data_IF_973007909802
#
_entry.id   IF_973007909802
#
_cell.length_a   1.000
_cell.length_b   1.000
_cell.length_c   1.000
_cell.angle_alpha   90.00
_cell.angle_beta   90.00
_cell.angle_gamma   90.00
#
_symmetry.space_group_name_H-M   'P 1'
#
loop_
_entity.id
_entity.type
_entity.pdbx_description
1 polymer ?
#
# COMPACT_ATOMS: atom_id res chain seq x y z
N UNK A 1 31.71 5.92 -32.28
CA UNK A 1 31.93 5.59 -31.08
C UNK A 1 31.77 3.93 -30.43
N UNK A 2 32.20 3.29 -30.26
CA UNK A 2 31.97 1.83 -29.86
C UNK A 2 31.40 1.77 -28.71
N UNK A 3 30.68 1.10 -28.08
CA UNK A 3 30.14 0.98 -26.65
C UNK A 3 29.61 -0.58 -26.79
N UNK A 4 30.53 -1.25 -25.56
CA UNK A 4 30.67 -2.82 -24.79
C UNK A 4 29.96 -2.38 -23.56
N UNK A 5 28.80 -3.26 -22.80
CA UNK A 5 28.22 -2.89 -21.91
C UNK A 5 28.02 -4.96 -21.17
N UNK A 6 28.29 -4.70 -19.80
CA UNK A 6 27.84 -6.27 -19.43
C UNK A 6 26.60 -5.83 -18.76
N UNK A 7 25.26 -6.83 -18.88
CA UNK A 7 24.07 -6.50 -17.55
C UNK A 7 24.23 -8.18 -16.74
N UNK A 8 24.24 -8.02 -15.83
CA UNK A 8 23.69 -9.00 -14.62
C UNK A 8 22.16 -8.91 -14.23
N UNK A 9 21.43 -9.53 -14.47
CA UNK A 9 20.02 -9.96 -13.66
C UNK A 9 20.08 -10.48 -12.60
N UNK A 10 19.58 -9.87 -11.45
CA UNK A 10 20.04 -10.31 -9.76
C UNK A 10 19.05 -11.15 -9.76
N UNK A 11 18.04 -11.43 -10.12
CA UNK A 11 16.67 -12.70 -9.82
C UNK A 11 17.28 -14.07 -10.46
N UNK A 12 18.11 -14.73 -10.50
CA UNK A 12 18.48 -15.97 -11.04
C UNK A 12 19.28 -16.10 -10.38
N UNK A 13 19.30 -17.94 -10.11
CA UNK A 13 20.55 -18.49 -9.69
C UNK A 13 21.59 -18.98 -10.63
N UNK A 14 21.36 -18.78 -11.88
CA UNK A 14 22.39 -18.64 -13.21
C UNK A 14 22.30 -16.87 -14.09
N UNK A 15 23.11 -16.10 -13.77
CA UNK A 15 22.95 -15.42 -14.30
C UNK A 15 22.97 -14.90 -15.76
N UNK A 16 22.02 -14.91 -16.70
CA UNK A 16 22.54 -14.79 -17.66
C UNK A 16 23.86 -13.69 -17.96
N UNK A 17 24.73 -14.08 -18.72
CA UNK A 17 25.85 -13.20 -19.25
C UNK A 17 25.65 -12.16 -20.71
N UNK A 18 25.40 -10.72 -20.66
CA UNK A 18 24.89 -10.58 -21.84
C UNK A 18 26.53 -9.61 -22.42
N UNK A 19 26.68 -10.32 -23.61
CA UNK A 19 27.94 -9.15 -24.49
C UNK A 19 27.25 -8.58 -25.33
N UNK A 20 27.42 -7.54 -25.38
CA UNK A 20 27.29 -6.47 -26.57
C UNK A 20 28.04 -5.47 -27.21
N UNK A 21 28.12 -5.46 -28.62
CA UNK A 21 28.82 -4.66 -28.78
C UNK A 21 27.69 -3.73 -29.89
N UNK A 22 27.96 -1.97 -29.42
CA UNK A 22 26.32 -1.12 -30.01
C UNK A 22 27.32 -0.28 -30.88
N UNK A 23 27.00 -0.26 -32.05
CA UNK A 23 27.53 0.71 -33.37
C UNK A 23 26.10 2.30 -33.11
N UNK A 24 26.01 3.12 -32.05
CA UNK A 24 25.28 4.19 -32.11
C UNK A 24 25.71 4.94 -32.98
N UNK A 25 24.51 5.84 -33.65
CA UNK A 25 24.09 6.76 -34.62
C UNK A 25 23.45 7.97 -34.46
N UNK A 26 22.64 7.78 -34.11
CA UNK A 26 21.27 8.57 -33.70
C UNK A 26 21.15 8.89 -32.04
N UNK A 27 21.17 9.72 -31.28
CA UNK A 27 20.52 9.69 -29.61
C UNK A 27 19.42 10.56 -30.00
N UNK A 28 18.11 9.82 -29.73
CA UNK A 28 16.86 10.53 -29.59
C UNK A 28 16.61 10.96 -27.90
N UNK A 29 16.71 12.34 -27.63
CA UNK A 29 15.95 12.90 -26.33
C UNK A 29 14.74 13.16 -26.50
N UNK A 30 13.85 12.92 -25.87
CA UNK A 30 12.36 13.20 -25.50
C UNK A 30 12.25 13.83 -24.31
N UNK A 31 12.45 15.21 -23.57
CA UNK A 31 12.14 16.20 -22.58
C UNK A 31 10.83 15.31 -22.35
N UNK A 32 10.51 14.88 -21.06
CA UNK A 32 9.26 14.91 -20.81
C UNK A 32 7.89 15.91 -20.70
N UNK A 33 8.74 17.20 -20.53
CA UNK A 33 7.51 18.25 -20.94
C UNK A 33 7.14 18.23 -22.85
N UNK A 34 8.08 17.71 -23.47
CA UNK A 34 7.17 17.48 -24.63
C UNK A 34 6.54 16.66 -24.61
N UNK A 35 6.68 15.79 -24.00
CA UNK A 35 5.56 14.50 -24.24
C UNK A 35 4.10 14.62 -23.83
N UNK A 36 3.40 13.88 -24.63
CA UNK A 36 1.53 14.13 -24.60
C UNK A 36 1.04 12.95 -24.63
N UNK A 37 0.50 12.36 -23.78
CA UNK A 37 -0.36 11.25 -23.82
C UNK A 37 -1.34 11.38 -24.82
N UNK A 38 -1.59 10.59 -25.89
CA UNK A 38 -2.52 10.52 -27.16
C UNK A 38 -4.52 10.67 -26.08
N UNK A 39 -5.30 10.81 -27.02
CA UNK A 39 -6.44 11.42 -26.92
C UNK A 39 -7.26 9.66 -26.23
N UNK A 40 -6.57 8.46 -26.82
CA UNK A 40 -7.19 7.32 -26.46
C UNK A 40 -6.77 6.80 -25.20
N UNK A 41 -5.44 6.99 -24.77
CA UNK A 41 -5.05 6.82 -23.57
C UNK A 41 -5.89 7.77 -22.40
N UNK A 42 -5.68 8.90 -22.69
CA UNK A 42 -7.06 9.77 -21.61
C UNK A 42 -8.30 9.36 -21.42
N UNK A 43 -8.79 9.18 -22.42
CA UNK A 43 -10.45 8.20 -22.39
C UNK A 43 -10.48 7.23 -21.79
N UNK A 44 -9.14 6.30 -21.85
CA UNK A 44 -9.11 5.25 -20.66
C UNK A 44 -9.08 5.73 -19.74
N UNK A 45 -7.74 6.49 -19.22
CA UNK A 45 -7.54 6.40 -17.95
C UNK A 45 -8.69 7.44 -17.23
N UNK A 46 -10.03 8.18 -17.94
CA UNK A 46 -10.69 8.60 -17.27
C UNK A 46 -11.80 8.48 -17.01
N UNK A 47 -11.94 6.69 -17.93
CA UNK A 47 -12.88 6.25 -17.52
C UNK A 47 -12.48 4.88 -16.40
N UNK A 48 -11.49 4.68 -16.47
CA UNK A 48 -10.97 3.98 -15.37
C UNK A 48 -10.78 4.93 -13.75
N UNK A 49 -10.68 6.19 -13.91
CA UNK A 49 -10.36 7.22 -12.52
C UNK A 49 -12.09 7.06 -12.33
N UNK A 50 -12.99 6.76 -13.13
CA UNK A 50 -14.83 6.48 -12.73
C UNK A 50 -15.37 5.45 -12.45
N UNK A 51 -14.61 4.44 -12.75
CA UNK A 51 -14.75 2.95 -12.12
C UNK A 51 -15.04 2.63 -10.86
N UNK A 52 -15.51 1.80 -10.25
CA UNK A 52 -15.87 1.02 -8.46
C UNK A 52 -13.93 0.26 -8.68
N UNK A 53 -13.73 -0.33 -9.62
CA UNK A 53 -12.50 -1.29 -9.35
C UNK A 53 -11.49 -0.61 -9.94
N UNK A 54 -10.92 0.60 -10.12
CA UNK A 54 -10.04 1.39 -10.81
C UNK A 54 -8.61 0.85 -10.91
N UNK A 55 -8.03 -0.05 -9.88
CA UNK A 55 -7.05 -0.52 -10.22
C UNK A 55 -6.80 -1.57 -11.33
N UNK A 56 -7.84 -2.48 -10.82
CA UNK A 56 -7.66 -3.11 -12.41
C UNK A 56 -8.03 -2.54 -13.78
N UNK A 57 -8.81 -1.60 -13.95
CA UNK A 57 -8.92 -1.15 -15.14
C UNK A 57 -7.96 -0.11 -15.33
N UNK A 58 -6.82 0.48 -14.65
CA UNK A 58 -5.35 0.80 -14.88
C UNK A 58 -4.63 0.15 -15.50
N UNK A 59 -4.51 -1.65 -15.19
CA UNK A 59 -3.70 -2.42 -15.34
C UNK A 59 -4.02 -2.92 -16.47
N UNK A 60 -4.71 -3.18 -17.00
CA UNK A 60 -5.91 -3.44 -18.09
C UNK A 60 -5.54 -2.12 -19.00
N UNK A 61 -5.02 -1.00 -19.26
CA UNK A 61 -4.91 0.14 -19.85
C UNK A 61 -2.94 -0.04 -19.72
N UNK A 62 -2.35 -0.36 -18.27
CA UNK A 62 -0.71 -0.05 -18.69
C UNK A 62 0.01 -1.76 -19.37
N UNK A 63 -1.03 -2.64 -19.30
CA UNK A 63 -0.97 -3.78 -20.44
C UNK A 63 -0.88 -3.78 -21.96
N UNK A 64 -2.14 -2.56 -22.07
CA UNK A 64 -2.12 -2.26 -23.32
C UNK A 64 -1.18 -1.22 -24.08
N UNK A 65 -0.76 -0.20 -23.45
CA UNK A 65 -0.51 0.86 -23.63
C UNK A 65 1.07 1.35 -23.00
N UNK A 66 1.54 -0.07 -22.55
CA UNK A 66 3.03 -0.12 -21.73
C UNK A 66 2.78 0.27 -20.33
N UNK A 67 3.86 0.09 -19.46
CA UNK A 67 3.88 0.74 -18.36
C UNK A 67 4.83 1.86 -18.23
N UNK A 68 6.32 1.42 -18.87
CA UNK A 68 7.43 2.28 -19.11
C UNK A 68 7.63 3.51 -20.05
N UNK A 69 7.97 4.51 -20.52
CA UNK A 69 8.52 5.43 -21.42
C UNK A 69 9.82 5.36 -21.33
N UNK A 70 10.38 5.11 -22.23
CA UNK A 70 12.03 5.41 -22.50
C UNK A 70 12.17 7.23 -22.76
N UNK A 71 12.74 7.74 -21.95
CA UNK A 71 13.02 9.34 -22.63
C UNK A 71 14.29 9.62 -23.52
N UNK A 72 14.87 8.51 -23.38
CA UNK A 72 16.36 8.34 -24.98
C UNK A 72 16.82 7.45 -25.16
N UNK A 73 16.50 7.42 -26.46
CA UNK A 73 16.84 6.22 -26.99
C UNK A 73 18.11 6.39 -27.97
N UNK A 74 18.57 5.47 -27.81
CA UNK A 74 19.75 5.41 -28.94
C UNK A 74 19.45 4.10 -30.39
N UNK A 75 19.76 5.24 -31.22
CA UNK A 75 19.76 4.58 -32.59
C UNK A 75 20.82 4.24 -33.38
N UNK A 76 20.95 2.48 -33.77
CA UNK A 76 22.17 1.99 -34.46
C UNK A 76 22.15 1.10 -34.78
N UNK A 77 23.09 0.51 -34.92
CA UNK A 77 22.89 -1.68 -34.80
C UNK A 77 23.95 -1.65 -33.72
N UNK A 78 23.22 -3.18 -33.23
CA UNK A 78 23.80 -3.83 -32.32
C UNK A 78 24.30 -5.15 -32.66
N UNK A 79 24.88 -5.58 -32.21
CA UNK A 79 25.48 -7.08 -32.17
C UNK A 79 25.69 -7.36 -30.79
N UNK A 80 25.11 -9.08 -30.76
CA UNK A 80 25.31 -9.28 -28.77
C UNK A 80 25.70 -11.01 -29.13
N UNK A 81 26.32 -11.10 -27.80
CA UNK A 81 26.32 -12.36 -27.72
C UNK A 81 25.55 -12.94 -26.44
N UNK A 82 25.26 -14.13 -25.80
CA UNK A 82 24.94 -14.51 -25.07
C UNK A 82 24.88 -15.83 -23.93
N UNK A 83 25.86 -15.98 -22.92
CA UNK A 83 25.91 -17.23 -22.42
C UNK A 83 24.93 -17.41 -20.51
N UNK A 84 25.29 -18.79 -20.72
CA UNK A 84 24.83 -19.12 -19.20
C UNK A 84 26.60 -19.37 -18.81
N UNK A 85 27.55 -18.57 -18.00
CA UNK A 85 28.51 -18.92 -17.29
C UNK A 85 28.32 -20.63 -16.46
N UNK A 86 29.33 -21.29 -16.68
CA UNK A 86 29.56 -22.53 -15.92
C UNK A 86 29.71 -22.16 -14.20
N UNK A 87 30.13 -21.62 -14.32
CA UNK A 87 30.44 -21.01 -13.26
C UNK A 87 30.15 -19.49 -12.04
N UNK A 88 29.83 -19.47 -11.10
CA UNK A 88 29.10 -17.74 -10.21
C UNK A 88 30.61 -17.28 -10.59
N UNK A 89 30.25 -16.26 -11.67
CA UNK A 89 31.24 -14.53 -11.92
C UNK A 89 31.26 -14.07 -10.71
N UNK A 90 31.98 -14.11 -10.07
CA UNK A 90 31.82 -13.09 -8.99
C UNK A 90 32.60 -11.69 -9.28
N UNK A 91 31.88 -10.58 -9.64
CA UNK A 91 31.98 -9.31 -9.89
C UNK A 91 32.60 -9.20 -11.66
N UNK A 92 32.07 -9.31 -12.26
CA UNK A 92 32.52 -8.31 -13.82
C UNK A 92 32.29 -7.46 -13.44
N UNK A 93 33.52 -6.27 -13.69
CA UNK A 93 33.30 -4.58 -14.13
C UNK A 93 32.45 -4.64 -15.38
N UNK A 94 31.44 -3.75 -14.66
CA UNK A 94 30.05 -3.64 -15.73
C UNK A 94 30.39 -2.40 -16.53
N UNK A 95 30.80 -2.16 -17.85
CA UNK A 95 31.16 -1.77 -18.76
C UNK A 95 33.01 -1.31 -19.07
N UNK A 96 33.20 -1.90 -20.37
CA UNK A 96 34.39 -1.50 -20.52
C UNK A 96 34.03 -0.55 -21.96
N UNK A 97 34.15 0.27 -22.34
CA UNK A 97 33.98 1.40 -23.26
C UNK A 97 35.61 1.35 -23.95
N UNK A 98 35.75 0.56 -24.95
CA UNK A 98 36.49 0.42 -25.62
C UNK A 98 36.24 1.94 -26.91
N UNK A 99 36.90 2.68 -26.68
CA UNK A 99 37.01 3.90 -27.69
C UNK A 99 37.86 4.21 -28.55
N UNK A 100 38.69 2.41 -29.26
CA UNK A 100 39.40 2.82 -30.27
C UNK A 100 39.01 2.59 -31.82
N UNK A 101 39.77 3.06 -32.51
CA UNK A 101 39.84 2.80 -33.78
C UNK A 101 40.11 1.61 -34.58
N UNK A 102 39.69 0.78 -35.73
CA UNK A 102 39.07 -0.61 -35.92
C UNK A 102 40.39 -1.20 -36.19
N UNK A 103 41.23 -0.32 -36.20
CA UNK A 103 43.07 -1.31 -36.24
C UNK A 103 42.84 -2.21 -35.37
N UNK A 104 43.11 -3.79 -35.61
CA UNK A 104 43.33 -4.82 -34.54
C UNK A 104 41.94 -5.00 -34.03
N UNK A 105 40.70 -5.09 -34.30
CA UNK A 105 39.49 -4.71 -33.70
C UNK A 105 38.69 -6.42 -33.29
N UNK A 106 38.78 -7.34 -34.52
CA UNK A 106 38.79 -8.34 -34.10
C UNK A 106 39.60 -9.36 -33.48
N UNK A 107 40.80 -9.25 -33.51
CA UNK A 107 41.74 -10.01 -32.17
C UNK A 107 41.45 -9.51 -30.99
N UNK A 108 41.30 -8.00 -30.56
CA UNK A 108 40.82 -7.43 -29.63
C UNK A 108 38.84 -8.15 -28.94
N UNK A 109 38.52 -8.12 -30.08
CA UNK A 109 37.12 -8.65 -29.75
C UNK A 109 37.03 -10.25 -29.09
N UNK A 110 37.64 -10.77 -30.06
CA UNK A 110 37.89 -12.12 -29.92
C UNK A 110 38.53 -13.01 -28.91
N UNK A 111 39.97 -11.89 -28.05
CA UNK A 111 40.27 -12.41 -26.60
C UNK A 111 39.40 -11.81 -25.45
N UNK A 112 38.48 -10.49 -25.85
CA UNK A 112 37.63 -10.29 -24.48
C UNK A 112 36.48 -11.51 -24.84
N UNK A 113 36.07 -11.88 -25.54
CA UNK A 113 35.07 -13.38 -25.80
C UNK A 113 35.77 -14.22 -25.36
N UNK A 114 36.60 -14.67 -25.23
CA UNK A 114 37.49 -15.63 -24.91
C UNK A 114 37.94 -15.86 -23.06
N UNK A 115 38.55 -14.47 -23.07
CA UNK A 115 38.07 -14.13 -20.99
C UNK A 115 36.75 -14.42 -20.32
N UNK A 116 35.56 -14.16 -21.00
CA UNK A 116 34.23 -14.41 -20.21
C UNK A 116 33.90 -15.32 -20.45
N UNK A 117 34.39 -16.34 -21.14
CA UNK A 117 33.89 -17.19 -21.51
C UNK A 117 32.77 -17.64 -22.75
N UNK A 118 33.09 -16.46 -23.68
CA UNK A 118 31.92 -16.57 -24.91
C UNK A 118 32.16 -17.66 -25.87
N UNK A 119 31.17 -18.15 -26.45
CA UNK A 119 31.57 -18.28 -28.44
C UNK A 119 32.55 -17.03 -28.98
N UNK A 120 33.54 -17.69 -29.76
CA UNK A 120 34.08 -16.78 -30.49
C UNK A 120 34.07 -16.46 -32.23
N UNK A 121 32.49 -17.21 -32.12
CA UNK A 121 32.47 -17.87 -33.85
C UNK A 121 32.11 -16.87 -34.50
N UNK A 122 30.87 -15.78 -33.53
CA UNK A 122 29.73 -15.47 -33.78
C UNK A 122 29.40 -14.40 -32.83
N UNK A 123 28.83 -13.14 -33.54
CA UNK A 123 28.07 -12.70 -32.64
C UNK A 123 26.31 -12.78 -33.57
N UNK A 124 25.19 -12.02 -32.64
CA UNK A 124 23.97 -12.04 -33.12
C UNK A 124 23.57 -10.96 -33.37
N UNK A 125 22.91 -10.59 -34.83
CA UNK A 125 22.49 -9.24 -34.48
C UNK A 125 21.42 -9.21 -34.03
N UNK A 126 20.44 -7.87 -33.83
CA UNK A 126 18.98 -8.10 -33.87
C UNK A 126 17.89 -8.67 -34.36
N UNK A 127 18.30 -8.91 -35.33
CA UNK A 127 17.73 -9.30 -36.50
C UNK A 127 17.59 -10.79 -36.56
N UNK A 128 18.55 -11.65 -35.93
CA UNK A 128 18.92 -12.88 -35.36
C UNK A 128 19.76 -13.40 -36.37
N UNK A 129 20.44 -12.72 -37.24
CA UNK A 129 21.57 -12.95 -38.25
C UNK A 129 22.92 -13.52 -37.33
N UNK A 130 23.37 -14.80 -37.77
CA UNK A 130 24.90 -14.92 -36.77
C UNK A 130 26.12 -14.24 -37.81
N UNK A 131 26.67 -13.30 -37.14
CA UNK A 131 27.66 -12.03 -38.18
C UNK A 131 28.67 -12.93 -37.16
N UNK A 132 29.81 -13.61 -37.87
CA UNK A 132 31.24 -13.88 -37.99
C UNK A 132 32.24 -12.67 -37.12
N UNK A 133 32.85 -12.94 -36.33
CA UNK A 133 33.52 -11.65 -35.73
C UNK A 133 34.43 -11.21 -36.94
N UNK A 134 35.27 -11.81 -37.72
CA UNK A 134 35.82 -11.19 -38.87
C UNK A 134 35.26 -10.55 -39.90
N UNK A 135 34.10 -10.61 -39.80
CA UNK A 135 32.66 -9.88 -40.92
C UNK A 135 31.85 -8.77 -40.20
N UNK A 136 32.22 -8.62 -38.98
CA UNK A 136 31.79 -7.30 -38.40
C UNK A 136 31.77 -6.09 -39.10
N UNK A 137 32.89 -5.66 -39.87
CA UNK A 137 32.70 -4.90 -40.49
C UNK A 137 32.18 -4.43 -41.65
N UNK A 138 32.26 -5.75 -42.69
CA UNK A 138 31.54 -5.72 -43.14
C UNK A 138 29.75 -6.15 -43.65
N UNK A 139 29.62 -7.07 -42.10
CA UNK A 139 28.27 -6.51 -42.23
C UNK A 139 27.85 -5.58 -41.56
N UNK A 140 28.68 -4.66 -41.23
CA UNK A 140 27.91 -2.91 -40.38
C UNK A 140 27.91 -2.23 -41.59
N UNK A 141 29.23 -2.33 -42.80
CA UNK A 141 28.57 -1.24 -43.91
C UNK A 141 27.60 -1.75 -45.07
N UNK A 142 27.15 -3.46 -45.07
CA UNK A 142 25.81 -3.41 -45.50
C UNK A 142 24.22 -2.64 -44.82
N UNK A 143 24.83 -2.94 -43.85
CA UNK A 143 23.20 -2.74 -42.73
C UNK A 143 23.63 -0.91 -42.04
N UNK A 144 24.32 -0.21 -42.57
CA UNK A 144 24.85 1.00 -42.14
C UNK A 144 23.50 1.74 -42.48
N UNK A 145 22.63 1.85 -43.48
CA UNK A 145 21.52 2.46 -43.49
C UNK A 145 20.47 2.41 -42.63
N UNK A 146 20.31 1.22 -41.59
CA UNK A 146 19.02 0.29 -41.18
C UNK A 146 19.37 1.45 -40.08
N UNK A 147 18.45 1.90 -38.96
CA UNK A 147 18.36 2.55 -37.90
C UNK A 147 17.83 2.09 -36.83
N UNK A 148 18.24 1.14 -36.36
CA UNK A 148 16.96 -0.09 -35.10
C UNK A 148 17.38 1.16 -33.44
N UNK A 149 16.41 0.77 -32.63
CA UNK A 149 16.98 0.92 -31.05
C UNK A 149 17.48 -0.05 -30.58
N UNK A 150 18.94 0.23 -30.27
CA UNK A 150 19.93 -0.49 -29.70
C UNK A 150 19.76 -0.28 -28.27
N UNK A 151 19.25 0.93 -27.43
CA UNK A 151 19.55 1.22 -26.29
C UNK A 151 18.07 1.94 -25.89
N UNK A 152 17.69 2.01 -24.55
CA UNK A 152 16.69 2.40 -24.16
C UNK A 152 16.83 3.11 -22.66
N UNK A 153 16.97 4.20 -22.15
CA UNK A 153 17.06 4.97 -21.04
C UNK A 153 16.43 6.03 -20.31
N UNK A 154 16.30 5.98 -18.94
CA UNK A 154 16.07 7.04 -19.16
C UNK A 154 14.08 7.07 -18.40
N UNK A 155 13.59 6.03 -18.13
CA UNK A 155 12.76 4.97 -18.01
C UNK A 155 11.58 6.08 -16.98
N UNK A 156 10.53 6.66 -17.84
CA UNK A 156 9.45 7.27 -17.37
C UNK A 156 8.35 6.62 -17.16
N UNK A 157 7.46 6.02 -15.77
CA UNK A 157 6.54 5.71 -15.72
C UNK A 157 4.89 6.65 -16.63
N UNK A 158 4.40 5.50 -17.23
CA UNK A 158 3.64 6.32 -18.42
C UNK A 158 2.83 7.25 -17.70
N UNK A 159 2.04 6.53 -16.61
CA UNK A 159 1.02 7.93 -16.01
C UNK A 159 1.79 9.11 -15.59
N UNK A 160 2.93 9.47 -15.05
CA UNK A 160 3.72 10.61 -14.93
C UNK A 160 4.05 11.44 -16.68
N UNK A 161 3.20 11.25 -17.80
CA UNK A 161 3.63 11.74 -18.54
C UNK A 161 2.23 12.89 -18.54
N UNK A 162 0.84 12.33 -17.93
CA UNK A 162 -0.19 13.45 -17.32
C UNK A 162 -0.10 14.66 -16.48
N UNK A 163 -0.80 15.42 -16.43
CA UNK A 163 -0.87 16.56 -15.96
C UNK A 163 -0.93 16.00 -14.31
N UNK A 164 -0.04 16.78 -13.24
CA UNK A 164 0.18 16.67 -11.89
C UNK A 164 -0.88 15.82 -11.33
N UNK A 165 -2.52 16.88 -11.30
CA UNK A 165 -3.49 15.93 -11.01
C UNK A 165 -3.98 14.87 -11.34
N UNK A 166 -3.70 14.18 -12.61
CA UNK A 166 -4.30 13.16 -12.86
C UNK A 166 -3.15 12.27 -12.72
N UNK A 167 -1.95 12.54 -12.47
CA UNK A 167 -0.36 11.71 -12.11
C UNK A 167 -1.16 11.39 -10.84
N UNK A 168 -1.31 12.25 -10.06
CA UNK A 168 -1.17 11.82 -8.37
C UNK A 168 -3.18 10.95 -8.51
N UNK A 169 -3.96 11.08 -8.94
CA UNK A 169 -5.00 10.40 -8.87
C UNK A 169 -4.74 8.64 -9.48
N UNK A 170 -3.90 8.72 -10.53
CA UNK A 170 -3.45 7.52 -10.73
C UNK A 170 -2.78 6.89 -10.07
N UNK A 171 -2.17 7.34 -9.22
CA UNK A 171 -0.31 7.52 -7.88
C UNK A 171 -1.70 6.96 -6.96
N UNK A 172 -2.31 7.39 -6.58
CA UNK A 172 -3.50 7.07 -5.43
C UNK A 172 -4.41 5.59 -5.44
N UNK A 173 -4.36 5.65 -6.47
CA UNK A 173 -5.28 4.72 -6.38
C UNK A 173 -4.43 3.34 -6.90
N UNK A 174 -2.94 3.55 -7.71
CA UNK A 174 -2.34 2.15 -7.41
C UNK A 174 -1.66 1.74 -5.97
N UNK A 175 -2.06 2.80 -5.24
CA UNK A 175 -1.32 2.97 -3.65
C UNK A 175 -0.14 2.96 -3.52
N UNK A 176 0.42 3.95 -4.32
CA UNK A 176 2.28 4.21 -4.54
C UNK A 176 2.26 5.86 -3.78
N UNK A 177 3.15 6.30 -3.01
CA UNK A 177 3.74 7.02 -2.04
C UNK A 177 5.03 7.04 -2.02
N UNK A 178 5.84 7.45 -2.71
CA UNK A 178 7.58 7.74 -2.81
C UNK A 178 8.26 6.34 -3.18
N UNK A 179 7.31 5.43 -3.87
CA UNK A 179 7.74 4.01 -3.96
C UNK A 179 7.17 3.26 -3.45
N UNK A 180 6.83 3.27 -2.21
CA UNK A 180 5.80 2.72 -1.49
C UNK A 180 4.70 2.22 -1.46
N UNK A 181 4.39 1.03 -1.01
CA UNK A 181 2.95 0.71 -0.80
C UNK A 181 2.22 0.93 0.25
N UNK A 182 0.97 1.75 0.14
CA UNK A 182 0.31 2.69 1.31
C UNK A 182 -1.45 2.00 1.12
N UNK A 183 -1.50 1.70 2.34
CA UNK A 183 -2.93 1.44 2.48
C UNK A 183 -3.99 3.13 2.50
N UNK A 184 -5.30 2.39 2.11
CA UNK A 184 -6.16 4.05 1.71
C UNK A 184 -7.00 3.59 1.96
N UNK A 185 -8.17 4.66 2.35
CA UNK A 185 -9.88 4.58 2.73
C UNK A 185 -10.54 4.08 1.69
N UNK A 186 -11.15 2.65 1.23
CA UNK A 186 -11.25 2.07 0.30
C UNK A 186 -12.56 2.39 0.30
N UNK A 187 -13.72 2.77 1.44
CA UNK A 187 -14.65 2.15 1.35
C UNK A 187 -15.17 2.81 2.48
N UNK A 188 -16.63 3.81 3.02
CA UNK A 188 -17.54 4.39 3.87
C UNK A 188 -18.71 3.55 4.10
N UNK A 189 -19.01 3.71 4.98
CA UNK A 189 -20.56 3.55 5.27
C UNK A 189 -21.12 3.54 6.71
N UNK A 190 -22.91 3.97 6.36
CA UNK A 190 -23.16 4.67 7.54
C UNK A 190 -24.81 3.69 7.76
N UNK A 191 -24.54 3.00 9.00
CA UNK A 191 -26.11 1.39 8.97
C UNK A 191 -26.73 2.44 9.99
N UNK A 192 -28.29 2.47 9.59
CA UNK A 192 -29.38 2.88 10.71
C UNK A 192 -29.05 1.29 12.09
N UNK A 193 -29.56 1.69 13.14
CA UNK A 193 -29.73 1.15 14.25
C UNK A 193 -31.43 0.79 14.43
N UNK A 194 -31.81 -0.47 13.67
CA UNK A 194 -33.47 -0.08 14.09
C UNK A 194 -34.01 -0.79 14.49
N UNK A 195 -32.92 -1.94 15.37
CA UNK A 195 -33.64 -2.67 16.73
C UNK A 195 -32.63 -2.81 17.60
N UNK A 196 -32.57 -3.09 19.21
CA UNK A 196 -31.37 -3.11 20.03
C UNK A 196 -31.05 -4.48 20.05
N UNK A 197 -30.62 -4.64 18.69
CA UNK A 197 -30.18 -6.14 18.85
C UNK A 197 -28.62 -6.22 18.90
N UNK A 198 -27.79 -7.27 19.06
CA UNK A 198 -26.21 -7.43 19.70
C UNK A 198 -25.44 -6.96 18.58
N UNK A 199 -25.81 -7.70 17.44
CA UNK A 199 -25.15 -7.83 16.03
C UNK A 199 -25.92 -7.19 15.07
N UNK A 200 -25.16 -7.06 14.14
CA UNK A 200 -25.84 -6.08 13.16
C UNK A 200 -24.71 -6.95 11.77
N UNK A 201 -25.56 -7.32 10.62
CA UNK A 201 -24.54 -7.90 9.41
C UNK A 201 -24.48 -6.54 8.90
N UNK A 202 -23.58 -5.86 7.51
CA UNK A 202 -23.18 -4.85 7.20
C UNK A 202 -22.65 -5.71 6.09
N UNK A 203 -23.59 -5.88 4.99
CA UNK A 203 -22.87 -6.04 3.42
C UNK A 203 -22.36 -5.08 2.61
N UNK A 204 -21.45 -5.27 1.79
CA UNK A 204 -21.01 -4.68 0.68
C UNK A 204 -21.31 -4.30 -0.16
N UNK A 205 -21.25 -3.61 -0.95
CA UNK A 205 -22.22 -3.55 -2.45
C UNK A 205 -21.96 -4.25 -3.53
N UNK A 206 -20.40 -4.96 -3.07
CA UNK A 206 -19.85 -5.47 -4.44
C UNK A 206 -18.78 -6.02 -3.33
N UNK A 207 -18.69 -8.08 -4.41
CA UNK A 207 -17.61 -8.78 -3.44
C UNK A 207 -16.20 -8.23 -3.80
N UNK A 208 -15.68 -7.82 -2.85
CA UNK A 208 -14.07 -8.05 -2.19
C UNK A 208 -12.76 -8.73 -3.12
N UNK A 209 -12.01 -8.62 -3.61
CA UNK A 209 -10.90 -10.39 -4.15
C UNK A 209 -10.68 -9.88 -2.92
N UNK A 210 -10.00 -9.64 -1.50
CA UNK A 210 -9.57 -9.91 -0.34
C UNK A 210 -10.06 -9.94 0.40
N UNK A 211 -9.90 -10.49 2.15
CA UNK A 211 -10.32 -9.76 3.41
C UNK A 211 -9.08 -9.27 4.11
N UNK A 212 -8.01 -8.97 3.19
CA UNK A 212 -7.01 -8.38 4.21
C UNK A 212 -6.95 -6.57 4.33
N UNK A 213 -8.30 -6.32 4.77
CA UNK A 213 -8.99 -4.85 5.04
C UNK A 213 -9.02 -4.64 6.74
N UNK A 214 -8.80 -3.38 7.56
CA UNK A 214 -9.02 -3.23 8.77
C UNK A 214 -10.61 -2.11 8.35
N UNK A 215 -11.81 -2.67 9.37
CA UNK A 215 -12.72 -1.93 9.60
C UNK A 215 -12.51 -0.83 10.97
N UNK A 216 -13.02 0.22 10.73
CA UNK A 216 -12.95 1.09 11.80
C UNK A 216 -14.58 1.98 12.06
N UNK A 217 -15.27 1.41 13.28
CA UNK A 217 -16.52 2.04 13.55
C UNK A 217 -16.92 2.30 14.49
N UNK A 218 -17.70 3.35 14.41
CA UNK A 218 -18.18 3.72 15.66
C UNK A 218 -19.87 4.10 15.54
N UNK A 219 -20.41 4.21 17.00
CA UNK A 219 -21.98 4.85 17.14
C UNK A 219 -21.84 6.09 17.21
N UNK A 220 -22.59 6.71 15.99
CA UNK A 220 -23.34 7.97 16.22
C UNK A 220 -24.87 8.18 16.34
N UNK A 221 -24.92 9.54 17.10
CA UNK A 221 -26.44 9.75 17.28
C UNK A 221 -26.47 11.05 15.97
N UNK A 222 -27.79 10.51 15.17
CA UNK A 222 -28.32 11.52 14.27
C UNK A 222 -29.47 12.32 14.93
N UNK A 223 -29.17 13.61 15.22
CA UNK A 223 -30.67 14.25 15.63
C UNK A 223 -31.21 15.39 14.17
N UNK A 224 -32.19 16.01 14.15
CA UNK A 224 -32.75 16.62 12.93
C UNK A 224 -31.94 17.54 12.51
N UNK A 225 -30.96 18.08 13.11
CA UNK A 225 -30.15 18.91 12.72
C UNK A 225 -28.62 18.71 13.10
N UNK A 226 -28.03 18.08 14.08
CA UNK A 226 -26.59 17.97 14.15
C UNK A 226 -26.55 16.56 14.02
N UNK A 227 -24.99 16.10 13.95
CA UNK A 227 -24.14 14.71 14.54
C UNK A 227 -23.83 14.73 15.75
N UNK A 228 -24.60 14.20 16.51
CA UNK A 228 -23.68 14.54 18.26
C UNK A 228 -22.93 13.36 18.14
N UNK A 229 -21.59 13.05 18.91
CA UNK A 229 -20.66 12.40 19.05
C UNK A 229 -20.66 12.27 20.48
N UNK A 230 -21.66 11.55 20.93
CA UNK A 230 -21.92 11.26 22.45
C UNK A 230 -22.19 9.98 23.07
N UNK A 231 -21.77 8.84 22.48
CA UNK A 231 -22.04 7.91 22.82
C UNK A 231 -20.77 7.43 23.35
N UNK A 232 -20.30 7.63 23.46
CA UNK A 232 -18.59 7.41 24.26
C UNK A 232 -18.51 6.17 25.03
N UNK A 233 -19.60 5.85 26.11
CA UNK A 233 -19.77 4.73 26.37
C UNK A 233 -20.12 2.98 25.63
N UNK A 234 -20.26 3.49 24.47
CA UNK A 234 -21.13 2.44 23.59
C UNK A 234 -19.43 1.96 22.35
N UNK A 235 -19.03 0.17 22.49
CA UNK A 235 -17.46 0.18 21.68
C UNK A 235 -18.55 -0.67 20.82
N UNK A 236 -17.87 -0.24 19.10
CA UNK A 236 -18.19 -1.46 17.85
C UNK A 236 -16.87 -2.56 17.49
N UNK A 237 -17.42 -3.69 18.17
CA UNK A 237 -16.24 -4.72 17.60
C UNK A 237 -17.09 -5.17 16.43
N UNK A 238 -15.75 -5.36 15.79
CA UNK A 238 -16.08 -6.54 14.42
C UNK A 238 -15.61 -8.04 15.05
N UNK A 239 -16.88 -8.57 14.92
CA UNK A 239 -16.83 -9.57 15.56
C UNK A 239 -16.34 -10.62 14.25
N UNK A 240 -16.61 -10.41 12.88
CA UNK A 240 -16.36 -11.42 11.86
C UNK A 240 -16.30 -10.68 10.11
N UNK A 241 -15.61 -11.14 9.39
CA UNK A 241 -15.04 -10.00 8.46
C UNK A 241 -14.89 -11.25 7.32
N UNK A 242 -15.37 -10.99 5.86
CA UNK A 242 -15.14 -11.47 5.00
C UNK A 242 -15.57 -10.56 3.42
N UNK A 243 -15.22 -11.29 2.27
CA UNK A 243 -15.48 -10.53 1.22
C UNK A 243 -16.87 -9.72 0.66
N UNK A 244 -17.88 -10.27 1.46
CA UNK A 244 -18.86 -9.69 1.23
C UNK A 244 -19.80 -8.95 2.24
N UNK A 245 -19.16 -8.90 3.19
CA UNK A 245 -19.40 -7.80 4.64
C UNK A 245 -18.81 -8.20 5.71
N UNK A 246 -19.29 -7.39 6.58
CA UNK A 246 -18.92 -7.93 8.29
C UNK A 246 -19.70 -7.62 9.53
N UNK A 247 -19.42 -7.87 10.40
CA UNK A 247 -20.65 -8.28 11.43
C UNK A 247 -19.90 -7.63 12.56
N UNK A 248 -21.01 -6.44 12.93
CA UNK A 248 -20.61 -5.90 13.73
C UNK A 248 -21.30 -6.25 15.69
N UNK A 249 -20.56 -6.23 16.17
CA UNK A 249 -21.13 -6.15 17.99
C UNK A 249 -20.88 -4.91 18.57
N UNK A 250 -22.45 -4.53 18.86
CA UNK A 250 -22.45 -3.05 19.81
C UNK A 250 -22.01 -3.86 21.63
N UNK A 251 -21.15 -3.36 21.76
CA UNK A 251 -20.90 -3.79 23.45
C UNK A 251 -21.59 -2.32 24.26
N UNK A 252 -22.42 -2.91 25.85
CA UNK A 252 -22.90 -2.14 26.36
C UNK A 252 -23.90 -0.83 25.77
N UNK A 253 -24.88 -1.32 25.15
CA UNK A 253 -25.81 -1.14 24.40
C UNK A 253 -26.89 -0.43 25.07
N UNK A 254 -27.37 -1.71 26.19
CA UNK A 254 -28.39 -1.26 27.14
C UNK A 254 -27.20 -0.22 28.06
N UNK A 255 -26.41 0.61 27.93
CA UNK A 255 -26.05 1.52 28.66
C UNK A 255 -26.54 2.87 27.72
N UNK A 256 -26.88 2.84 26.72
CA UNK A 256 -27.78 4.07 25.95
C UNK A 256 -29.75 4.26 26.13
N UNK A 257 -29.87 4.39 27.63
CA UNK A 257 -31.00 5.13 28.19
C UNK A 257 -31.56 6.00 27.50
N UNK A 258 -32.56 6.25 27.31
CA UNK A 258 -33.48 7.38 26.77
C UNK A 258 -33.01 8.15 25.59
N UNK A 259 -32.40 6.84 24.26
CA UNK A 259 -32.28 7.38 22.93
C UNK A 259 -33.18 6.31 22.12
N UNK A 260 -33.81 6.90 21.43
CA UNK A 260 -34.59 5.98 20.33
C UNK A 260 -33.48 5.11 19.27
N UNK A 261 -33.36 4.44 19.12
CA UNK A 261 -32.61 3.10 18.20
C UNK A 261 -32.52 3.84 17.16
N UNK A 262 -33.53 3.93 16.45
CA UNK A 262 -33.67 5.66 15.13
C UNK A 262 -33.02 6.50 15.18
N UNK A 263 -32.79 6.82 16.34
CA UNK A 263 -31.70 7.83 16.02
C UNK A 263 -29.96 7.63 16.28
N UNK A 264 -29.58 6.02 16.30
CA UNK A 264 -28.42 5.70 16.05
C UNK A 264 -27.95 5.35 14.84
N UNK A 265 -26.78 5.58 14.58
CA UNK A 265 -26.08 4.90 13.07
C UNK A 265 -24.84 4.27 13.51
N UNK A 266 -24.62 3.15 12.89
CA UNK A 266 -23.14 2.48 13.15
C UNK A 266 -22.29 3.38 11.75
N UNK A 267 -21.31 4.38 12.17
CA UNK A 267 -20.78 4.74 11.00
C UNK A 267 -19.07 3.86 10.83
N UNK A 268 -18.97 3.76 9.87
CA UNK A 268 -17.51 2.85 9.71
C UNK A 268 -17.11 2.89 8.74
N UNK A 269 -15.86 2.47 8.16
CA UNK A 269 -14.27 3.13 7.18
C UNK A 269 -14.18 1.91 7.11
N UNK A 270 -13.72 1.55 5.78
CA UNK A 270 -13.05 0.74 5.46
C UNK A 270 -11.42 0.78 4.77
N UNK A 271 -10.34 0.31 5.36
CA UNK A 271 -8.76 0.98 5.17
C UNK A 271 -8.33 -0.75 4.70
N UNK A 272 -7.57 -0.45 3.28
CA UNK A 272 -6.59 -1.65 2.54
C UNK A 272 -5.59 -1.02 1.85
N UNK A 273 -5.12 -2.22 1.21
CA UNK A 273 -4.35 -1.65 0.20
C UNK A 273 -5.29 -1.86 -1.43
N UNK A 274 -5.62 -1.21 -1.78
CA UNK A 274 -5.93 -0.88 -3.36
C UNK A 274 -5.85 -1.83 -4.22
N UNK A 275 -4.74 -2.51 -4.39
CA UNK A 275 -4.67 -3.69 -5.65
C UNK A 275 -4.81 -4.86 -4.91
N UNK A 276 -5.36 -5.54 -3.33
CA UNK A 276 -5.31 -6.57 -2.63
C UNK A 276 -7.06 -6.49 -2.68
N UNK A 277 -7.37 -5.59 -2.32
CA UNK A 277 -9.16 -5.45 -2.09
C UNK A 277 -9.70 -5.06 -3.46
N UNK A 278 -9.09 -4.64 -4.41
CA UNK A 278 -9.71 -4.12 -5.75
C UNK A 278 -11.08 -3.58 -5.43
N UNK A 279 -11.01 -2.82 -4.84
CA UNK A 279 -12.42 -1.45 -4.52
C UNK A 279 -11.99 -0.37 -4.19
N UNK A 280 -12.38 0.89 -4.48
CA UNK A 280 -12.05 1.68 -4.00
C UNK A 280 -12.49 2.88 -4.31
N UNK A 281 -14.02 3.63 -3.48
CA UNK A 281 -14.83 4.20 -3.84
C UNK A 281 -14.12 5.56 -4.61
N UNK A 282 -15.16 6.20 -5.46
CA UNK A 282 -14.88 7.82 -5.82
C UNK A 282 -15.19 8.52 -4.68
N UNK A 283 -15.62 8.36 -3.86
CA UNK A 283 -15.70 9.50 -2.58
C UNK A 283 -14.92 9.40 -1.77
N UNK A 284 -13.78 8.83 -1.82
CA UNK A 284 -13.10 8.48 -0.70
C UNK A 284 -11.52 8.69 -1.42
N UNK A 285 -11.34 8.61 -2.57
CA UNK A 285 -10.16 8.72 -3.24
C UNK A 285 -9.12 9.63 -3.29
N UNK A 286 -9.67 11.07 -2.85
CA UNK A 286 -9.60 12.18 -2.29
C UNK A 286 -9.02 12.84 -0.58
N UNK A 287 -9.22 11.29 0.02
CA UNK A 287 -9.07 11.17 1.32
C UNK A 287 -7.43 11.38 1.48
N UNK A 288 -6.79 11.87 2.13
CA UNK A 288 -5.22 12.21 2.62
C UNK A 288 -5.04 11.24 4.00
N UNK A 289 -4.59 9.74 3.59
CA UNK A 289 -4.10 9.18 4.56
C UNK A 289 -2.80 9.65 4.93
N UNK A 290 -3.13 9.97 6.42
CA UNK A 290 -1.64 10.76 6.80
C UNK A 290 -0.57 9.82 7.52
N UNK A 291 -1.11 8.35 7.99
CA UNK A 291 -0.82 7.21 8.53
C UNK A 291 -1.62 6.51 8.86
N UNK A 292 -0.89 5.29 8.40
CA UNK A 292 -1.40 4.31 9.23
C UNK A 292 -0.28 3.18 9.70
N UNK A 293 -0.38 2.96 10.99
CA UNK A 293 0.88 1.79 11.85
C UNK A 293 0.13 0.36 11.29
N UNK A 294 1.31 -0.37 10.53
CA UNK A 294 0.97 -1.76 10.47
C UNK A 294 1.17 -2.37 11.43
N UNK A 295 1.66 -2.00 12.52
CA UNK A 295 1.81 -3.11 13.78
C UNK A 295 0.62 -2.70 14.37
N UNK A 296 0.69 -3.61 15.59
CA UNK A 296 0.22 -3.72 16.75
C UNK A 296 0.60 -2.75 17.96
N UNK A 297 0.19 -1.74 18.49
CA UNK A 297 1.37 -1.30 19.48
C UNK A 297 0.40 -2.00 21.09
N UNK A 298 1.19 -2.76 21.57
CA UNK A 298 1.74 -3.24 22.77
C UNK A 298 1.66 -2.20 23.65
N UNK A 299 1.07 -2.12 24.41
CA UNK A 299 1.60 -1.95 25.72
C UNK A 299 2.27 -2.37 26.98
N UNK A 300 3.25 -2.31 27.43
CA UNK A 300 3.71 -2.64 28.62
C UNK A 300 2.87 -1.86 29.55
N UNK A 301 3.15 -2.28 30.83
CA UNK A 301 2.06 -2.82 32.19
C UNK A 301 2.65 -1.55 32.83
N UNK A 302 4.02 -1.04 32.30
CA UNK A 302 4.31 0.42 33.34
C UNK A 302 4.26 2.21 32.13
N UNK A 303 4.03 1.77 30.94
CA UNK A 303 3.31 2.66 30.04
C UNK A 303 2.00 2.90 29.40
N UNK A 304 2.10 4.47 30.64
CA UNK A 304 0.53 5.12 30.32
C UNK A 304 -0.14 6.01 29.22
N UNK A 305 1.12 5.79 28.24
CA UNK A 305 1.31 6.78 27.01
C UNK A 305 1.46 5.91 26.21
N UNK A 306 0.77 6.11 24.32
CA UNK A 306 1.29 5.80 23.23
C UNK A 306 1.70 6.86 22.70
N UNK A 307 2.84 6.90 21.91
CA UNK A 307 3.59 7.81 21.13
C UNK A 307 3.10 7.10 19.57
N UNK A 308 2.42 8.15 18.91
CA UNK A 308 1.43 7.73 17.27
C UNK A 308 2.13 9.35 16.25
N UNK A 309 3.10 8.49 15.05
CA UNK A 309 4.18 9.05 14.50
C UNK A 309 2.93 10.09 13.54
N UNK A 310 3.03 11.53 13.43
CA UNK A 310 2.25 12.16 12.47
C UNK A 310 3.19 12.97 11.72
N UNK A 311 1.92 13.35 10.40
CA UNK A 311 2.98 14.74 9.98
C UNK A 311 3.35 15.61 10.85
N UNK A 312 4.05 16.27 10.84
CA UNK A 312 4.86 17.91 12.03
C UNK A 312 3.50 18.91 11.46
N UNK A 313 3.27 19.04 10.31
CA UNK A 313 1.92 20.27 10.47
C UNK A 313 0.58 18.62 9.64
N UNK A 314 -0.19 18.71 10.99
CA UNK A 314 -1.26 18.25 11.04
C UNK A 314 -2.79 19.11 10.39
N UNK A 315 -3.17 18.41 9.03
CA UNK A 315 -4.31 19.49 8.52
C UNK A 315 -5.50 20.02 9.74
N UNK A 316 -6.23 20.99 10.05
CA UNK A 316 -7.28 20.96 10.92
C UNK A 316 -8.49 19.85 10.90
N UNK A 317 -8.10 19.60 9.93
CA UNK A 317 -9.50 18.62 9.34
C UNK A 317 -8.56 17.23 9.81
N UNK A 318 -8.11 17.34 10.53
CA UNK A 318 -7.73 15.56 10.56
C UNK A 318 -8.18 14.81 11.58
N UNK A 319 -9.12 13.38 11.00
CA UNK A 319 -9.53 12.72 11.39
C UNK A 319 -8.54 11.81 12.32
N UNK A 320 -8.69 10.95 13.55
CA UNK A 320 -7.66 10.08 13.90
C UNK A 320 -8.59 8.41 14.59
N UNK A 321 -8.21 7.68 13.77
CA UNK A 321 -9.03 6.30 14.38
C UNK A 321 -8.70 5.17 14.64
N UNK A 322 -8.86 4.87 16.07
CA UNK A 322 -8.54 4.15 16.90
C UNK A 322 -9.26 2.78 17.09
N UNK A 323 -8.65 1.52 17.15
CA UNK A 323 -8.95 0.39 17.27
C UNK A 323 -8.27 -0.26 18.43
N UNK A 324 -9.53 -0.73 19.57
CA UNK A 324 -9.09 -1.50 20.72
C UNK A 324 -9.43 -2.72 20.83
N UNK A 325 -8.49 -3.87 21.45
CA UNK A 325 -9.47 -5.04 21.95
C UNK A 325 -10.20 -4.48 23.27
N UNK A 326 -9.80 -3.86 24.27
CA UNK A 326 -10.66 -3.75 25.72
C UNK A 326 -10.67 -1.82 25.52
N UNK A 327 -11.93 -1.29 25.90
CA UNK A 327 -12.68 0.15 25.45
C UNK A 327 -11.99 0.66 27.28
N UNK A 328 -11.92 1.99 26.90
CA UNK A 328 -10.66 2.77 27.02
C UNK A 328 -11.58 3.29 28.08
N UNK A 329 -11.36 3.71 29.21
CA UNK A 329 -11.95 4.22 30.28
C UNK A 329 -11.70 5.93 30.90
N UNK A 330 -10.62 6.10 29.79
CA UNK A 330 -10.04 8.05 29.75
C UNK A 330 -9.28 7.95 28.65
N UNK A 331 -9.05 8.70 28.15
CA UNK A 331 -8.01 9.51 27.19
C UNK A 331 -7.83 11.14 26.71
N UNK A 332 -6.31 10.85 26.94
CA UNK A 332 -6.22 12.29 27.21
C UNK A 332 -5.26 12.61 25.79
N UNK A 333 -5.27 13.73 24.30
CA UNK A 333 -4.60 13.25 23.44
C UNK A 333 -3.45 14.98 23.85
N UNK A 334 -2.23 14.54 23.66
CA UNK A 334 -1.48 15.64 24.04
C UNK A 334 -0.32 15.92 22.06
N UNK A 335 -0.76 16.74 21.63
CA UNK A 335 -0.01 16.81 19.98
C UNK A 335 1.63 17.31 19.80
N UNK A 336 2.62 16.80 20.21
CA UNK A 336 4.19 17.42 20.43
C UNK A 336 4.70 17.13 18.64
N UNK A 337 5.15 17.96 18.41
CA UNK A 337 5.94 17.99 17.47
C UNK A 337 6.28 16.93 16.35
N UNK A 338 5.31 16.69 15.70
CA UNK A 338 5.11 15.12 14.25
C UNK A 338 4.69 14.15 15.17
N UNK A 339 4.44 13.98 16.57
CA UNK A 339 3.76 12.75 17.03
C UNK A 339 2.50 13.13 18.27
N UNK A 340 1.64 12.55 18.33
CA UNK A 340 0.26 12.41 18.95
C UNK A 340 0.65 11.35 20.92
N UNK A 341 0.50 11.79 21.39
CA UNK A 341 0.85 10.97 22.70
C UNK A 341 -0.69 10.60 23.13
N UNK A 342 -0.92 9.83 23.13
CA UNK A 342 -2.62 9.00 23.90
C UNK A 342 -2.42 8.46 25.07
N UNK A 343 -2.47 9.43 26.12
CA UNK A 343 -2.38 8.72 27.22
C UNK A 343 -3.68 7.91 27.84
N UNK A 344 -3.37 6.66 27.90
CA UNK A 344 -4.57 5.59 28.27
C UNK A 344 -4.85 5.22 29.66
N UNK A 345 -5.86 5.48 30.52
CA UNK A 345 -6.66 4.87 31.68
C UNK A 345 -6.73 3.77 31.55
N UNK A 346 -6.51 2.48 32.01
CA UNK A 346 -6.79 1.58 32.59
C UNK A 346 -8.09 0.90 33.36
N UNK A 347 -9.34 0.04 33.29
CA UNK A 347 -9.77 -0.46 34.85
C UNK A 347 -8.90 -1.63 35.32
N UNK A 348 -8.41 -1.66 36.25
CA UNK A 348 -8.04 -2.24 37.24
C UNK A 348 -9.11 -2.76 38.27
N UNK A 349 -9.30 -4.54 37.61
CA UNK A 349 -10.45 -4.96 38.45
C UNK A 349 -9.72 -5.61 40.29
N UNK A 350 -9.45 -4.25 40.55
CA UNK A 350 -8.85 -4.68 42.16
C UNK A 350 -9.74 -3.47 43.21
N UNK A 351 -11.23 -4.48 42.70
CA UNK A 351 -11.80 -3.64 44.15
C UNK A 351 -12.82 -4.95 44.54
N UNK A 352 -11.50 -5.10 45.72
CA UNK A 352 -11.90 -6.49 46.73
C UNK A 352 -12.89 -5.59 47.77
N UNK A 353 -13.87 -6.06 47.96
CA UNK A 353 -15.07 -5.76 48.96
C UNK A 353 -14.48 -4.88 50.12
N UNK A 354 -14.86 -4.19 50.52
CA UNK A 354 -14.67 -3.46 51.36
C UNK A 354 -15.92 -4.42 52.59
N UNK A 355 -15.55 -5.24 53.42
CA UNK A 355 -15.90 -6.07 54.24
C UNK A 355 -15.89 -5.16 55.89
N UNK A 356 -16.93 -4.09 56.41
CA UNK A 356 -17.13 -4.04 57.45
C UNK A 356 -16.99 -5.02 58.32
N UNK A 357 -16.21 -4.51 59.38
CA UNK A 357 -15.93 -5.26 60.39
C UNK A 357 -16.83 -5.54 61.38
N UNK A 358 -17.60 -6.27 61.75
CA UNK A 358 -18.49 -6.41 63.19
C UNK A 358 -18.17 -8.53 63.23
N UNK A 359 -18.15 -7.92 64.86
CA UNK A 359 -18.34 -9.46 65.97
C UNK A 359 -17.37 -10.54 65.57
N UNK A 360 -16.99 -11.33 66.38
CA UNK A 360 -16.73 -11.65 67.04
C UNK A 360 -17.02 -12.89 67.84
N UNK A 361 -15.60 -13.19 68.13
CA UNK A 361 -15.70 -14.78 68.83
C UNK A 361 -16.29 -16.01 68.46
N UNK A 362 -15.46 -17.11 68.06
CA UNK A 362 -15.05 -18.13 68.78
C UNK A 362 -15.63 -19.56 68.46
N UNK A 363 -14.98 -20.91 68.07
CA UNK A 363 -15.37 -22.24 67.99
C UNK A 363 -15.37 -23.02 67.10
N UNK A 364 -13.95 -23.82 66.15
CA UNK A 364 -14.24 -25.27 66.28
C UNK A 364 -14.03 -26.08 65.07
N UNK A 365 -12.30 -26.19 64.81
CA UNK A 365 -12.51 -27.61 63.99
C UNK A 365 -12.70 -28.36 62.75
N UNK A 366 -12.52 -28.29 61.72
CA UNK A 366 -12.37 -29.04 60.72
C UNK A 366 -11.78 -28.68 59.54
N UNK A 367 -10.93 -29.42 59.74
CA UNK A 367 -9.32 -30.06 58.22
C UNK A 367 -10.30 -30.00 57.38
N UNK A 368 -10.69 -29.57 56.04
CA UNK A 368 -10.66 -30.03 54.67
C UNK A 368 -9.85 -29.48 53.63
N UNK A 369 -8.94 -30.33 53.01
CA UNK A 369 -8.11 -29.80 52.43
C UNK A 369 -8.54 -30.19 50.93
N UNK A 370 -8.74 -29.02 50.46
CA UNK A 370 -9.20 -29.35 48.85
C UNK A 370 -8.87 -27.76 48.08
N UNK A 371 -7.81 -28.37 47.77
CA UNK A 371 -7.16 -27.37 46.36
C UNK A 371 -7.54 -26.10 46.17
N UNK A 372 -6.61 -25.33 46.27
CA UNK A 372 -6.55 -23.78 45.26
C UNK A 372 -6.20 -24.20 44.36
N UNK A 373 -7.44 -24.42 43.39
CA UNK A 373 -6.39 -23.89 41.89
C UNK A 373 -6.28 -22.43 41.85
N UNK A 374 -4.48 -22.84 42.01
CA UNK A 374 -4.22 -21.18 41.20
C UNK A 374 -4.42 -21.06 39.97
N UNK A 375 -5.91 -19.57 39.99
CA UNK A 375 -5.83 -19.16 38.85
C UNK A 375 -4.77 -18.08 38.59
N UNK A 376 -3.80 -18.76 37.39
CA UNK A 376 -2.75 -17.94 36.66
C UNK A 376 -3.21 -16.53 36.10
N UNK A 377 -3.19 -15.39 37.04
CA UNK A 377 -3.20 -14.26 36.69
C UNK A 377 -2.54 -14.01 35.50
N UNK A 378 -3.74 -13.93 34.19
CA UNK A 378 -2.84 -13.56 32.91
C UNK A 378 -2.95 -12.02 32.68
N UNK A 379 -1.44 -11.48 33.19
CA UNK A 379 -1.60 -10.25 32.78
C UNK A 379 -1.85 -9.90 31.86
N UNK A 380 -3.21 -8.52 31.46
CA UNK A 380 -3.68 -8.53 30.78
C UNK A 380 -2.90 -7.31 29.76
N UNK A 381 -2.03 -7.72 29.16
CA UNK A 381 -1.56 -6.84 28.13
C UNK A 381 -2.95 -6.05 26.96
N UNK A 382 -2.46 -4.49 27.16
CA UNK A 382 -3.89 -4.05 26.42
C UNK A 382 -3.24 -3.83 24.86
N UNK A 383 -3.29 -3.85 24.13
CA UNK A 383 -2.99 -3.69 22.40
C UNK A 383 -4.12 -2.65 21.92
N UNK A 384 -3.07 -1.78 21.26
CA UNK A 384 -4.00 -1.05 20.41
C UNK A 384 -3.87 -1.75 18.88
N UNK A 385 -4.73 -1.67 17.87
CA UNK A 385 -4.94 -2.69 16.50
C UNK A 385 -4.89 -1.01 15.60
N UNK A 386 -4.12 -1.27 15.09
CA UNK A 386 -4.07 -0.12 13.38
C UNK A 386 -4.80 1.37 14.00
N UNK A 387 -3.40 1.98 14.14
CA UNK A 387 -4.37 3.32 14.35
C UNK A 387 -4.43 4.21 13.16
N UNK A 388 -5.11 4.65 12.33
CA UNK A 388 -5.01 5.53 11.55
C UNK A 388 -5.75 6.88 10.97
N UNK A 389 -4.80 7.53 10.91
CA UNK A 389 -4.92 8.75 10.50
C UNK A 389 -5.21 9.61 8.99
N UNK A 390 -6.38 10.30 8.87
CA UNK A 390 -6.43 10.79 7.60
C UNK A 390 -6.82 12.22 7.65
N UNK A 391 -7.06 13.39 6.62
CA UNK A 391 -7.36 14.23 6.67
C UNK A 391 -8.64 14.22 5.80
N UNK A 392 -9.44 15.49 5.83
CA UNK A 392 -10.57 15.48 5.02
C UNK A 392 -10.66 17.12 4.82
N UNK A 393 -10.28 17.38 3.45
CA UNK A 393 -11.32 18.98 2.78
C UNK A 393 -12.26 19.07 2.86
N UNK A 394 -12.96 18.33 2.69
CA UNK A 394 -14.42 18.48 2.91
C UNK A 394 -14.68 18.44 4.79
N UNK A 395 -15.70 19.06 5.06
CA UNK A 395 -16.80 18.88 6.63
C UNK A 395 -17.35 17.58 6.76
N UNK A 396 -17.31 16.57 5.21
CA UNK A 396 -18.02 15.34 5.55
C UNK A 396 -17.66 14.43 4.35
N UNK A 397 -17.44 13.01 4.94
CA UNK A 397 -17.37 12.37 3.72
C UNK A 397 -18.98 11.50 3.40
N UNK A 398 -18.99 11.29 2.06
CA UNK A 398 -19.98 10.68 1.21
C UNK A 398 -19.88 9.36 1.66
N UNK A 399 -21.32 8.85 2.03
CA UNK A 399 -21.08 7.13 2.52
C UNK A 399 -21.28 6.67 1.56
N UNK A 400 -20.40 5.44 0.91
CA UNK A 400 -20.62 4.24 -0.49
C UNK A 400 -21.87 3.64 0.22
N UNK A 401 -22.64 3.13 1.42
CA UNK A 401 -23.73 2.27 1.89
C UNK A 401 -24.29 3.67 2.66
N UNK A 402 -25.83 3.80 2.24
CA UNK A 402 -26.72 4.43 3.30
C UNK A 402 -27.79 3.92 3.69
N UNK A 403 -27.72 3.68 4.62
CA UNK A 403 -30.12 2.84 4.95
C UNK A 403 -30.64 3.70 5.19
N UNK A 404 -31.65 4.12 4.49
CA UNK A 404 -32.55 5.14 4.53
C UNK A 404 -33.04 5.70 5.73
N UNK A 405 -33.16 7.10 6.54
CA UNK A 405 -34.17 7.45 6.63
C UNK A 405 -33.35 8.96 6.90
N UNK A 406 -31.74 9.42 7.00
CA UNK A 406 -31.04 10.75 7.47
C UNK A 406 -29.95 11.12 6.72
N UNK A 407 -29.19 11.81 6.63
CA UNK A 407 -28.22 12.96 5.41
C UNK A 407 -26.98 12.17 5.23
N UNK A 408 -26.62 11.96 4.02
CA UNK A 408 -26.09 11.14 3.13
C UNK A 408 -24.24 11.74 3.44
N UNK A 409 -23.86 11.84 4.60
CA UNK A 409 -22.97 12.31 5.62
C UNK A 409 -21.90 12.77 6.30
N UNK A 410 -21.12 11.25 6.62
CA UNK A 410 -20.55 11.40 7.35
C UNK A 410 -19.04 12.77 7.79
N UNK A 411 -18.81 12.94 8.93
CA UNK A 411 -18.06 13.65 9.37
C UNK A 411 -17.13 14.71 8.80
#
# INVERSE_FOLDING_TARGET
MLQSAFFLNDDLSFNHVHFEVNFPKIELNFEKKNIKPTEAIKIAIDNALKNEKPYQELIKIFDTFGYLLAQKYILGQKLYNSCVPLQKISSIDNQLEIEELFENYPSKLDDMLKKHGFDTSYLISMNGEAVKINDVEKWLNEHSKLLQVISRSELLPVYEIFDESTSYKIQSILGIDNQKRIKRILMTGIVQIIKNTKYYHIDFPSNLESCNYHIFAKIIRHTNEELIDTVDKTVVKIYSKNKTGFLAAIENINEIKNIDPADLQIMWILVGFPDEINFYSVHTRELSVLSVEDQNITLEDNKKSILINVPKELPRNSIMTLSFEYPLFRNNLEIQDGKIELNIDYFSSKNGASSEDVMSENDKSGDVESESDESEDEDSEYVIKYPCIFASDNEFIEADISTSKCKKKLI
#
